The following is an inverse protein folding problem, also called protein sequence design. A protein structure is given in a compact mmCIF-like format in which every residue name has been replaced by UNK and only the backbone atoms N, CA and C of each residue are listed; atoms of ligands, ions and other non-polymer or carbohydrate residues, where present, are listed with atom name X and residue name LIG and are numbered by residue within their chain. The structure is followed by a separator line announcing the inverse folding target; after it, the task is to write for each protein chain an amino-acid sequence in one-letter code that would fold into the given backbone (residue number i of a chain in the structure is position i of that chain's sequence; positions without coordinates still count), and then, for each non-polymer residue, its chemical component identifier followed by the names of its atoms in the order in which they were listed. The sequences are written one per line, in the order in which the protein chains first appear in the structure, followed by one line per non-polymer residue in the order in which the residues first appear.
data_IF_322709535932
#
_entry.id   IF_322709535932
#
_cell.length_a   1.000
_cell.length_b   1.000
_cell.length_c   1.000
_cell.angle_alpha   90.00
_cell.angle_beta   90.00
_cell.angle_gamma   90.00
#
_symmetry.space_group_name_H-M   'P 1'
#
loop_
_entity.id
_entity.type
_entity.pdbx_description
1 polymer ?
#
# COMPACT_ATOMS: atom_id res chain seq x y z
N UNK A 1 5.42 19.81 4.68
CA UNK A 1 6.78 19.76 5.63
C UNK A 1 7.37 18.47 4.92
N UNK A 2 8.77 19.14 4.22
CA UNK A 2 9.25 18.54 2.91
C UNK A 2 9.76 17.17 3.63
N UNK A 3 9.71 15.65 3.09
CA UNK A 3 9.92 14.61 3.17
C UNK A 3 11.28 14.31 3.91
N UNK A 4 12.21 15.52 3.29
CA UNK A 4 14.00 15.79 3.82
C UNK A 4 13.90 16.24 5.51
N UNK A 5 12.70 16.72 6.15
CA UNK A 5 12.58 16.83 7.65
C UNK A 5 12.26 15.62 8.29
N UNK A 6 11.40 14.75 7.45
CA UNK A 6 11.23 13.23 8.37
C UNK A 6 12.14 12.48 8.34
N UNK A 7 12.95 11.91 7.83
CA UNK A 7 14.42 11.18 7.34
C UNK A 7 15.22 11.63 8.21
N UNK A 8 15.23 12.97 9.25
CA UNK A 8 15.92 13.59 10.02
C UNK A 8 14.83 13.77 11.60
N UNK A 9 14.10 13.00 11.83
CA UNK A 9 13.28 12.86 13.32
C UNK A 9 13.81 10.90 13.60
N UNK A 10 14.30 11.70 14.35
CA UNK A 10 14.92 10.22 15.70
C UNK A 10 13.42 9.99 16.25
N UNK A 11 13.01 8.88 15.99
CA UNK A 11 11.99 8.00 16.92
C UNK A 11 12.40 7.88 18.45
N UNK A 12 11.38 8.32 19.14
CA UNK A 12 11.70 8.56 20.62
C UNK A 12 10.45 6.96 21.26
N UNK A 13 10.92 6.71 22.30
CA UNK A 13 9.86 5.84 22.62
C UNK A 13 8.29 6.03 22.88
N UNK A 14 7.75 5.07 21.91
CA UNK A 14 6.55 5.00 21.86
C UNK A 14 5.78 5.09 23.20
N UNK A 15 5.90 4.41 24.57
CA UNK A 15 5.88 4.54 25.78
C UNK A 15 5.51 6.29 26.12
N UNK A 16 5.94 6.77 25.39
CA UNK A 16 6.79 8.20 25.86
C UNK A 16 6.16 9.15 24.85
N UNK A 17 5.46 9.01 23.71
CA UNK A 17 5.25 10.02 22.83
C UNK A 17 3.96 11.18 23.42
N UNK A 18 4.25 12.38 22.89
CA UNK A 18 3.21 13.48 22.48
C UNK A 18 2.07 13.02 21.73
N UNK A 19 1.42 13.76 21.98
CA UNK A 19 0.00 14.10 21.28
C UNK A 19 0.69 13.75 19.76
N UNK A 20 1.41 15.07 19.74
CA UNK A 20 2.13 15.66 18.52
C UNK A 20 3.24 14.60 17.60
N UNK A 21 3.83 13.67 18.38
CA UNK A 21 4.55 12.32 17.86
C UNK A 21 3.82 11.33 17.53
N UNK A 22 2.53 10.91 18.32
CA UNK A 22 1.46 10.07 17.78
C UNK A 22 1.12 10.47 16.58
N UNK A 23 0.80 11.41 16.06
CA UNK A 23 0.04 12.13 14.53
C UNK A 23 0.57 11.99 14.16
N UNK A 24 2.05 12.09 13.99
CA UNK A 24 3.55 12.41 13.24
C UNK A 24 3.57 10.59 12.54
N UNK A 25 3.49 9.97 13.58
CA UNK A 25 3.53 8.23 13.06
C UNK A 25 2.55 8.01 12.50
N UNK A 26 1.23 8.40 13.20
CA UNK A 26 0.20 8.02 12.32
C UNK A 26 0.10 8.43 10.26
N UNK A 27 0.65 9.98 10.24
CA UNK A 27 0.95 10.45 9.38
C UNK A 27 2.06 9.12 8.29
N UNK A 28 2.93 8.80 9.14
CA UNK A 28 4.30 7.82 8.91
C UNK A 28 3.36 6.70 8.26
N UNK A 29 2.59 6.63 8.77
CA UNK A 29 2.15 5.17 8.38
C UNK A 29 0.68 5.51 7.20
N UNK A 30 0.06 6.20 7.03
CA UNK A 30 -0.52 6.48 5.84
C UNK A 30 0.69 6.58 4.59
N UNK A 31 1.49 7.68 4.52
CA UNK A 31 2.65 7.88 3.82
C UNK A 31 3.09 6.57 3.29
N UNK A 32 3.25 5.89 4.03
CA UNK A 32 4.02 4.17 4.00
C UNK A 32 2.78 3.52 2.95
N UNK A 33 2.10 3.38 3.55
CA UNK A 33 0.67 2.83 2.56
C UNK A 33 0.40 3.17 1.59
N UNK A 34 0.60 4.49 1.13
CA UNK A 34 -0.22 5.87 0.25
C UNK A 34 1.37 5.24 -0.82
N UNK A 35 2.13 5.31 -0.13
CA UNK A 35 3.70 5.09 -1.46
C UNK A 35 3.94 3.72 -1.93
N UNK A 36 3.12 3.04 -1.52
CA UNK A 36 3.71 0.96 -2.17
C UNK A 36 2.09 1.25 -3.36
N UNK A 37 1.58 2.22 -2.82
CA UNK A 37 -0.04 1.93 -4.29
C UNK A 37 0.09 2.04 -5.82
N UNK A 38 0.95 3.80 -5.52
CA UNK A 38 1.56 3.30 -6.88
C UNK A 38 2.20 3.12 -7.98
N UNK A 39 2.86 2.60 -6.49
CA UNK A 39 4.75 1.37 -7.31
C UNK A 39 4.06 0.45 -7.38
N UNK A 40 3.35 -0.36 -6.82
CA UNK A 40 3.19 -1.28 -7.32
C UNK A 40 2.01 -1.20 -8.17
N UNK A 41 1.65 -0.30 -8.75
CA UNK A 41 0.28 -0.64 -9.51
C UNK A 41 1.22 -0.07 -10.93
N UNK A 42 2.38 0.68 -10.87
CA UNK A 42 2.98 1.07 -12.25
C UNK A 42 3.92 -0.45 -12.43
N UNK A 43 4.11 -1.70 -11.51
CA UNK A 43 4.78 -2.56 -11.79
C UNK A 43 3.75 -3.56 -12.56
N UNK A 44 2.52 -3.57 -11.76
CA UNK A 44 1.77 -4.33 -12.36
C UNK A 44 0.88 -3.90 -13.83
N UNK A 45 1.15 -2.64 -14.01
CA UNK A 45 0.58 -2.77 -15.54
C UNK A 45 1.52 -2.33 -16.52
N UNK A 46 2.74 -2.92 -16.45
CA UNK A 46 3.82 -2.96 -17.13
C UNK A 46 3.42 -4.32 -18.05
N UNK A 47 2.78 -5.39 -17.04
CA UNK A 47 2.62 -6.79 -17.49
C UNK A 47 1.85 -6.28 -18.88
N UNK A 48 1.96 -6.98 -19.77
CA UNK A 48 1.14 -7.20 -21.20
C UNK A 48 -0.14 -8.05 -21.08
N UNK A 49 -1.03 -7.57 -21.80
CA UNK A 49 -2.14 -8.57 -22.03
C UNK A 49 -3.49 -8.25 -20.58
N UNK A 50 -2.30 -7.72 -19.87
CA UNK A 50 -4.32 -6.91 -18.41
C UNK A 50 -5.56 -6.34 -19.42
N UNK A 51 -6.07 -6.85 -19.97
CA UNK A 51 -7.45 -6.56 -20.27
C UNK A 51 -8.27 -6.20 -19.14
N UNK A 52 -8.87 -4.68 -19.39
CA UNK A 52 -9.65 -3.96 -18.02
C UNK A 52 -11.19 -5.17 -17.81
N UNK A 53 -11.14 -6.02 -18.47
CA UNK A 53 -12.21 -6.57 -18.34
C UNK A 53 -12.40 -7.97 -18.19
N UNK A 54 -11.08 -8.72 -18.19
CA UNK A 54 -11.30 -9.91 -18.28
C UNK A 54 -9.91 -10.35 -16.90
N UNK A 55 -10.25 -10.47 -15.59
CA UNK A 55 -8.99 -10.50 -15.10
C UNK A 55 -8.79 -11.68 -14.45
N UNK A 56 -9.56 -12.47 -14.75
CA UNK A 56 -9.58 -14.26 -15.02
C UNK A 56 -8.50 -14.59 -15.55
N UNK A 57 -8.49 -13.90 -16.93
CA UNK A 57 -7.08 -14.11 -17.90
C UNK A 57 -5.65 -13.76 -17.35
N UNK A 58 -5.75 -13.49 -16.66
CA UNK A 58 -4.57 -12.42 -16.26
C UNK A 58 -3.33 -13.40 -15.75
N UNK A 59 -1.98 -13.37 -16.00
CA UNK A 59 -1.08 -14.05 -15.23
C UNK A 59 -0.88 -14.09 -13.83
N UNK A 60 -0.93 -15.28 -13.00
CA UNK A 60 -0.53 -15.59 -11.87
C UNK A 60 -0.10 -14.61 -10.99
N UNK A 61 1.02 -14.04 -11.91
CA UNK A 61 1.94 -13.17 -10.98
C UNK A 61 1.61 -11.47 -10.92
N UNK A 62 0.65 -11.33 -12.28
CA UNK A 62 -0.51 -9.72 -12.16
C UNK A 62 -1.19 -10.10 -10.79
N UNK A 63 -1.72 -10.94 -11.00
CA UNK A 63 -3.05 -11.63 -9.63
C UNK A 63 -2.39 -11.31 -8.37
N UNK A 64 -0.95 -11.66 -8.92
CA UNK A 64 -0.21 -11.73 -6.79
C UNK A 64 -0.55 -10.57 -6.25
N UNK A 65 0.21 -9.39 -7.68
CA UNK A 65 0.59 -8.27 -7.43
C UNK A 65 -0.68 -7.41 -7.34
N UNK A 66 -1.88 -7.77 -7.97
CA UNK A 66 -2.75 -7.25 -7.88
C UNK A 66 -3.32 -7.35 -6.25
N UNK A 67 -3.48 -8.49 -5.92
CA UNK A 67 -3.67 -8.84 -4.43
C UNK A 67 -3.31 -7.88 -3.58
N UNK A 68 -1.49 -7.37 -3.56
CA UNK A 68 -1.16 -7.06 -2.39
C UNK A 68 -1.48 -5.22 -2.56
N UNK A 69 -1.79 -5.02 -4.28
CA UNK A 69 -2.28 -3.62 -4.23
C UNK A 69 -3.94 -3.42 -3.71
N UNK A 70 -4.49 -4.34 -3.62
CA UNK A 70 -6.05 -4.34 -2.98
C UNK A 70 -5.89 -3.98 -1.41
N UNK A 71 -4.86 -4.97 -1.02
CA UNK A 71 -4.08 -5.10 0.65
C UNK A 71 -3.59 -3.69 1.23
N UNK A 72 -2.83 -3.07 0.13
CA UNK A 72 -2.42 -1.83 0.21
C UNK A 72 -3.23 -0.86 0.92
N UNK A 73 -4.51 -0.69 -0.51
CA UNK A 73 -5.45 0.16 -0.77
C UNK A 73 -6.40 0.20 0.94
N UNK A 74 -6.74 -1.11 1.27
CA UNK A 74 -7.12 -1.64 2.83
C UNK A 74 -6.87 -0.69 3.81
N UNK A 75 -5.12 -1.09 3.46
CA UNK A 75 -4.65 -1.05 4.94
C UNK A 75 -4.58 0.78 5.18
N UNK A 76 -4.32 1.37 3.77
CA UNK A 76 -4.68 2.81 3.59
C UNK A 76 -5.89 3.49 4.57
N UNK A 77 -7.25 2.24 3.96
CA UNK A 77 -8.33 3.04 4.78
C UNK A 77 -8.46 2.61 6.26
N UNK A 78 -7.39 1.39 6.59
CA UNK A 78 -7.58 0.85 8.31
C UNK A 78 -6.78 2.26 8.66
N UNK A 79 -5.49 2.29 8.58
CA UNK A 79 -4.71 3.43 9.10
C UNK A 79 -5.38 5.07 9.11
N UNK A 80 -6.35 5.39 8.20
CA UNK A 80 -7.55 6.81 7.70
C UNK A 80 -8.08 6.80 8.95
N UNK A 81 -8.90 5.36 8.90
CA UNK A 81 -9.86 5.36 9.87
C UNK A 81 -9.44 5.35 11.52
N UNK A 82 -8.27 4.49 11.49
CA UNK A 82 -7.56 5.05 13.10
C UNK A 82 -6.88 6.61 13.02
N UNK A 83 -6.84 7.35 12.64
CA UNK A 83 -6.41 8.93 12.36
C UNK A 83 -7.71 9.51 12.78
N UNK A 84 -8.71 9.17 12.08
CA UNK A 84 -9.68 9.99 12.36
C UNK A 84 -10.75 9.38 13.91
N UNK A 85 -10.49 8.24 14.56
CA UNK A 85 -10.56 8.20 15.26
C UNK A 85 -9.86 8.40 16.51
N UNK A 86 -8.65 8.91 16.53
CA UNK A 86 -7.90 9.56 17.28
C UNK A 86 -7.76 11.25 16.96
N UNK A 87 -8.80 11.47 16.28
CA UNK A 87 -8.85 13.44 16.14
C UNK A 87 -8.05 13.97 15.16
N UNK A 88 -7.21 12.77 14.33
CA UNK A 88 -6.41 13.43 13.21
C UNK A 88 -6.70 13.52 11.57
N UNK A 89 -6.49 14.06 11.20
CA UNK A 89 -7.04 14.91 9.52
C UNK A 89 -5.91 14.31 8.77
N UNK A 90 -5.73 12.77 8.51
CA UNK A 90 -4.30 12.66 7.45
C UNK A 90 -4.66 13.30 6.19
N UNK A 91 -3.30 13.07 5.65
CA UNK A 91 -2.71 14.52 4.47
C UNK A 91 -2.42 13.08 3.70
N UNK A 92 -2.70 13.19 2.31
CA UNK A 92 -2.48 12.70 1.18
C UNK A 92 -1.43 13.11 0.27
N UNK A 93 -0.09 13.65 0.28
CA UNK A 93 0.89 13.66 -0.32
C UNK A 93 0.86 13.12 -1.62
N UNK A 94 1.39 13.58 -3.41
CA UNK A 94 1.65 13.34 -3.84
C UNK A 94 3.13 11.97 -3.33
N UNK A 95 3.55 10.68 -3.71
CA UNK A 95 4.61 10.02 -3.40
C UNK A 95 5.92 10.52 -4.25
N UNK A 96 6.89 10.73 -3.95
CA UNK A 96 8.60 10.74 -4.19
C UNK A 96 8.97 9.46 -4.66
N UNK A 97 9.32 8.92 -5.88
CA UNK A 97 10.24 7.37 -5.80
C UNK A 97 11.84 8.00 -6.35
N UNK A 98 12.57 9.17 -5.67
CA UNK A 98 13.70 9.10 -5.03
C UNK A 98 14.76 8.38 -4.47
N UNK A 99 15.95 8.07 -5.35
CA UNK A 99 17.09 7.27 -4.46
C UNK A 99 17.36 7.94 -3.29
N UNK A 100 17.83 9.11 -3.63
CA UNK A 100 18.42 9.61 -2.45
C UNK A 100 17.50 10.12 -0.97
N UNK A 101 16.04 10.04 -1.16
CA UNK A 101 15.09 9.81 -0.60
C UNK A 101 14.71 8.78 0.53
N UNK A 102 14.74 7.46 -0.33
CA UNK A 102 14.98 5.99 0.02
C UNK A 102 13.17 5.90 0.21
N UNK A 103 12.99 5.06 0.74
CA UNK A 103 11.65 4.18 1.34
C UNK A 103 11.09 5.57 2.29
N UNK A 104 9.99 6.11 2.21
CA UNK A 104 9.60 6.99 3.40
C UNK A 104 9.60 6.42 4.36
N UNK A 105 10.44 6.86 5.69
CA UNK A 105 10.31 6.50 7.19
C UNK A 105 11.03 5.69 7.58
N UNK A 106 11.42 4.51 6.85
CA UNK A 106 12.06 2.72 6.95
C UNK A 106 13.26 3.54 6.72
N UNK A 107 14.22 2.65 7.10
CA UNK A 107 15.41 2.14 6.94
C UNK A 107 15.88 0.65 7.17
N UNK A 108 15.62 -0.35 5.97
CA UNK A 108 15.48 -1.65 6.54
C UNK A 108 17.21 -1.85 6.28
N UNK A 109 17.42 -3.05 7.58
CA UNK A 109 18.37 -3.88 7.43
C UNK A 109 18.55 -5.09 6.26
N UNK A 110 19.30 -4.32 5.14
CA UNK A 110 18.68 -5.34 3.98
C UNK A 110 19.61 -6.42 3.97
N UNK A 111 18.55 -7.80 3.46
CA UNK A 111 19.31 -9.10 2.96
C UNK A 111 20.40 -8.87 2.23
N UNK A 112 21.39 -10.01 2.06
CA UNK A 112 22.40 -9.86 0.84
C UNK A 112 21.67 -10.20 -0.99
N UNK A 113 20.31 -10.87 -0.21
CA UNK A 113 19.51 -11.56 -1.65
C UNK A 113 18.93 -10.14 -2.42
N UNK A 114 18.85 -9.21 -1.67
CA UNK A 114 18.08 -8.05 -1.90
C UNK A 114 18.50 -6.71 -2.38
N UNK A 115 19.94 -6.83 -1.88
CA UNK A 115 21.26 -5.87 -2.34
C UNK A 115 21.30 -5.51 -3.28
N UNK A 116 21.15 -4.58 -3.81
CA UNK A 116 21.23 -3.25 -5.18
C UNK A 116 20.16 -2.81 -5.33
N UNK A 117 18.98 -3.14 -4.41
CA UNK A 117 17.63 -2.42 -5.28
C UNK A 117 17.58 -1.06 -5.47
N UNK A 118 16.96 -0.34 -5.89
CA UNK A 118 17.34 1.01 -6.96
C UNK A 118 15.27 1.66 -6.15
N UNK A 119 15.51 2.25 -5.25
CA UNK A 119 14.01 3.14 -5.32
C UNK A 119 13.94 4.21 -6.10
N UNK A 120 12.78 3.44 -7.68
CA UNK A 120 12.26 4.14 -8.71
C UNK A 120 11.02 3.78 -9.47
N UNK A 121 10.61 3.81 -9.89
CA UNK A 121 9.51 3.12 -10.78
C UNK A 121 9.93 2.28 -12.18
N UNK A 122 9.10 1.56 -12.44
CA UNK A 122 9.32 0.14 -13.46
C UNK A 122 8.61 -0.35 -13.67
N UNK A 123 9.43 -1.38 -14.33
CA UNK A 123 8.20 -2.90 -14.79
C UNK A 123 8.36 -3.60 -14.17
N UNK A 124 7.34 -4.96 -14.80
CA UNK A 124 8.10 -6.65 -13.25
C UNK A 124 9.36 -6.99 -13.88
N UNK A 125 10.59 -6.50 -12.85
CA UNK A 125 11.67 -7.11 -13.40
C UNK A 125 12.59 -7.14 -11.91
N UNK A 126 13.89 -7.24 -11.96
CA UNK A 126 14.32 -7.86 -10.55
C UNK A 126 14.56 -6.61 -9.65
N UNK A 127 14.58 -5.16 -10.58
CA UNK A 127 14.79 -4.53 -9.25
C UNK A 127 13.81 -3.80 -8.84
N UNK A 128 12.42 -4.28 -9.49
CA UNK A 128 11.27 -3.79 -8.45
C UNK A 128 10.92 -4.91 -7.78
N UNK A 129 11.02 -6.05 -8.23
CA UNK A 129 10.86 -7.74 -6.99
C UNK A 129 11.34 -7.05 -5.59
N UNK A 130 12.90 -6.69 -5.83
CA UNK A 130 13.82 -6.30 -4.79
C UNK A 130 13.33 -5.79 -4.00
N UNK A 131 13.05 -4.59 -4.41
CA UNK A 131 12.14 -3.60 -3.77
C UNK A 131 11.23 -3.70 -3.18
N UNK A 132 10.51 -4.22 -3.57
CA UNK A 132 9.20 -4.79 -2.97
C UNK A 132 8.91 -5.53 -1.65
N UNK A 133 10.33 -6.74 -1.83
CA UNK A 133 10.84 -7.97 -1.35
C UNK A 133 11.30 -6.85 0.13
N UNK A 134 12.12 -5.49 0.30
CA UNK A 134 12.92 -4.85 0.92
C UNK A 134 11.97 -3.43 1.53
N UNK A 135 10.56 -3.39 1.49
CA UNK A 135 9.60 -2.85 1.61
C UNK A 135 8.67 -3.55 2.66
N UNK A 136 8.09 -4.77 2.14
CA UNK A 136 7.67 -5.85 2.74
C UNK A 136 8.87 -6.58 3.95
N UNK A 137 9.84 -6.22 4.43
CA UNK A 137 10.97 -7.00 4.76
C UNK A 137 9.78 -7.61 6.65
N UNK A 138 10.03 -8.38 6.65
CA UNK A 138 9.31 -8.87 7.80
C UNK A 138 10.40 -8.42 8.88
N UNK A 139 9.52 -8.29 10.31
CA UNK A 139 10.56 -7.89 11.90
C UNK A 139 11.51 -8.46 11.91
N UNK A 140 12.58 -7.79 12.33
CA UNK A 140 13.63 -8.83 12.47
C UNK A 140 13.15 -9.42 14.57
N UNK A 141 13.76 -10.92 14.56
CA UNK A 141 13.31 -11.68 15.47
C UNK A 141 13.75 -10.38 16.60
N UNK A 142 13.01 -10.57 17.56
CA UNK A 142 13.06 -9.67 18.85
C UNK A 142 12.35 -8.57 19.48
N UNK A 143 12.13 -7.33 20.46
CA UNK A 143 11.44 -6.99 20.29
C UNK A 143 12.40 -5.25 20.42
N UNK A 144 11.84 -4.58 19.27
CA UNK A 144 12.90 -3.22 19.15
C UNK A 144 13.38 -2.40 20.79
N UNK A 145 14.36 -2.10 20.79
CA UNK A 145 14.83 -1.11 22.16
C UNK A 145 14.91 0.13 21.69
N UNK A 146 13.16 0.71 21.71
CA UNK A 146 12.93 1.62 21.32
C UNK A 146 13.72 3.20 22.25
N UNK A 147 14.54 2.84 23.29
CA UNK A 147 15.30 3.65 23.91
C UNK A 147 16.90 4.12 22.84
N UNK A 148 16.86 2.98 22.20
CA UNK A 148 18.28 3.36 21.20
C UNK A 148 17.97 3.21 19.83
N UNK A 149 16.75 3.32 19.24
CA UNK A 149 15.92 3.16 18.55
C UNK A 149 16.16 4.57 17.71
N UNK A 150 16.33 4.72 16.45
CA UNK A 150 16.24 6.38 15.94
C UNK A 150 15.64 6.35 14.32
N UNK A 151 15.16 5.41 14.47
CA UNK A 151 14.38 4.72 12.54
C UNK A 151 13.66 3.58 12.76
N UNK A 152 12.59 3.28 11.67
CA UNK A 152 11.88 1.88 11.87
C UNK A 152 12.88 1.21 10.62
N UNK A 153 12.95 -0.05 10.92
CA UNK A 153 13.87 -1.02 9.92
C UNK A 153 12.71 -1.93 9.31
N UNK A 154 11.29 -2.28 9.61
CA UNK A 154 10.09 -2.58 8.86
C UNK A 154 8.55 -1.89 9.21
N UNK A 155 7.72 -1.91 7.84
CA UNK A 155 6.88 -1.54 8.60
C UNK A 155 5.41 -1.92 9.51
N UNK A 156 6.18 -3.06 10.17
CA UNK A 156 5.99 -3.76 11.47
C UNK A 156 6.75 -3.03 12.21
N UNK A 157 7.51 -2.73 12.68
CA UNK A 157 8.20 -1.91 14.03
C UNK A 157 7.50 -0.56 13.80
N UNK A 158 6.92 0.04 12.40
CA UNK A 158 6.27 1.17 12.79
C UNK A 158 4.86 1.29 13.38
N UNK A 159 4.33 -0.15 13.10
CA UNK A 159 2.81 -0.50 13.58
C UNK A 159 3.35 -0.92 15.25
N UNK A 160 4.11 -1.53 15.57
CA UNK A 160 4.64 -1.58 16.77
C UNK A 160 4.48 -0.46 17.50
N UNK A 161 5.27 0.54 17.44
CA UNK A 161 5.11 2.23 18.02
C UNK A 161 3.98 2.15 18.37
N UNK A 162 2.45 2.22 17.14
CA UNK A 162 1.35 2.48 17.42
C UNK A 162 0.31 1.63 18.57
N UNK A 163 1.12 0.55 18.32
CA UNK A 163 0.16 -0.57 19.11
C UNK A 163 1.07 -0.27 20.93
N UNK A 164 2.25 0.05 20.61
CA UNK A 164 1.73 0.76 21.95
C UNK A 164 1.36 2.05 22.88
N UNK A 165 1.82 3.16 21.55
CA UNK A 165 1.21 4.68 22.15
C UNK A 165 -0.23 4.91 22.19
N UNK A 166 -1.06 4.01 20.83
CA UNK A 166 -2.42 4.67 20.88
C UNK A 166 -3.15 3.39 22.32
N UNK A 167 -2.81 3.03 22.53
CA UNK A 167 -3.61 2.50 24.29
C UNK A 167 -3.47 3.50 25.17
N UNK A 168 -2.09 4.16 25.03
CA UNK A 168 -1.64 4.58 26.01
C UNK A 168 -2.84 6.27 26.16
N UNK A 169 -2.83 6.74 24.75
CA UNK A 169 -3.84 7.83 24.37
C UNK A 169 -5.08 7.82 24.50
N UNK A 170 -5.96 6.54 24.04
CA UNK A 170 -6.87 6.70 23.35
C UNK A 170 -8.10 6.91 24.09
N UNK A 171 -7.75 7.18 25.39
CA UNK A 171 -8.70 7.82 26.35
C UNK A 171 -8.91 8.88 26.48
N UNK A 172 -7.71 10.02 26.25
CA UNK A 172 -7.78 11.07 25.79
C UNK A 172 -8.13 11.73 24.48
N UNK A 173 -7.64 11.08 23.30
CA UNK A 173 -7.59 11.60 22.13
C UNK A 173 -8.62 10.85 21.43
N UNK A 174 -9.86 9.97 21.60
CA UNK A 174 -10.91 9.18 20.97
C UNK A 174 -11.73 10.24 20.71
N UNK A 175 -12.13 10.14 19.57
CA UNK A 175 -13.53 11.66 19.69
C UNK A 175 -14.60 11.08 19.69
N UNK A 176 -14.82 9.90 20.65
CA UNK A 176 -16.04 9.54 20.77
C UNK A 176 -17.31 8.77 19.98
N UNK A 177 -17.96 8.01 19.74
CA UNK A 177 -18.96 7.31 18.85
C UNK A 177 -19.61 8.59 18.33
N UNK A 178 -19.97 9.71 18.68
CA UNK A 178 -20.91 10.83 18.20
C UNK A 178 -20.52 11.41 17.07
N UNK A 179 -18.80 12.00 17.18
CA UNK A 179 -18.42 12.74 16.54
C UNK A 179 -17.25 11.95 15.79
N UNK A 180 -17.28 10.95 15.71
CA UNK A 180 -16.32 9.35 14.94
C UNK A 180 -17.16 9.28 13.11
N UNK A 181 -17.72 10.61 12.79
CA UNK A 181 -18.12 10.42 11.42
C UNK A 181 -17.61 9.81 10.25
N UNK A 182 -16.09 10.16 10.22
CA UNK A 182 -15.56 10.14 9.22
C UNK A 182 -15.14 8.88 8.87
N UNK A 183 -15.62 7.71 9.63
CA UNK A 183 -15.18 6.55 9.01
C UNK A 183 -15.35 5.50 7.50
N UNK A 184 -14.47 5.41 6.99
CA UNK A 184 -14.69 4.51 6.16
C UNK A 184 -14.92 2.85 6.04
N UNK A 185 -15.52 2.56 5.24
CA UNK A 185 -15.89 0.83 5.15
C UNK A 185 -16.14 0.74 3.79
N UNK A 186 -15.28 0.81 3.15
CA UNK A 186 -15.56 0.37 0.97
C UNK A 186 -14.92 -0.89 0.81
N UNK A 187 -13.97 -1.57 1.35
CA UNK A 187 -13.98 -3.26 0.96
C UNK A 187 -14.92 -3.96 1.92
N UNK A 188 -16.03 -3.69 2.58
CA UNK A 188 -17.10 -4.53 3.13
C UNK A 188 -17.86 -5.12 2.14
N UNK A 189 -18.12 -4.83 1.07
CA UNK A 189 -19.13 -6.06 0.14
C UNK A 189 -18.03 -7.19 -0.31
N UNK A 190 -16.72 -7.09 0.03
CA UNK A 190 -16.18 -8.87 -0.03
C UNK A 190 -16.81 -9.36 1.43
N UNK A 191 -16.80 -8.87 2.34
CA UNK A 191 -17.47 -9.43 3.38
C UNK A 191 -18.45 -10.35 2.93
N UNK A 192 -20.06 -9.35 2.26
CA UNK A 192 -21.41 -10.20 2.19
C UNK A 192 -21.29 -10.88 1.53
N UNK A 193 -20.77 -11.35 0.38
CA UNK A 193 -20.65 -12.24 -0.55
C UNK A 193 -21.22 -13.78 -0.39
N UNK A 194 -19.78 -13.80 0.41
CA UNK A 194 -20.30 -15.33 1.18
C UNK A 194 -20.76 -15.65 2.87
N UNK A 195 -21.12 -14.91 3.23
CA UNK A 195 -22.40 -15.06 4.65
C UNK A 195 -20.72 -15.92 5.66
N UNK A 196 -19.43 -15.93 5.10
CA UNK A 196 -18.84 -16.23 6.26
C UNK A 196 -17.65 -15.08 6.15
N UNK A 197 -18.16 -14.29 7.43
CA UNK A 197 -17.62 -13.15 7.43
C UNK A 197 -15.88 -13.07 7.63
N UNK A 198 -14.98 -12.74 6.69
CA UNK A 198 -13.50 -12.64 7.06
C UNK A 198 -12.96 -11.86 5.70
N UNK A 199 -13.41 -10.26 6.18
CA UNK A 199 -12.65 -9.48 4.80
C UNK A 199 -12.56 -8.03 5.46
N UNK A 200 -11.74 -7.90 6.17
CA UNK A 200 -11.68 -7.05 6.81
C UNK A 200 -11.58 -5.26 7.10
N UNK A 201 -12.06 -4.64 6.49
CA UNK A 201 -13.42 -3.35 6.14
C UNK A 201 -13.75 -3.11 7.56
N UNK A 202 -13.09 -2.24 8.37
CA UNK A 202 -14.11 -2.32 9.59
C UNK A 202 -13.54 -0.63 9.93
N UNK A 203 -14.76 0.15 10.34
CA UNK A 203 -14.65 1.00 11.50
C UNK A 203 -14.46 1.36 12.77
N UNK A 204 -13.29 1.76 13.12
CA UNK A 204 -12.73 1.88 14.64
C UNK A 204 -13.54 2.64 15.72
N UNK A 205 -14.25 2.62 16.84
CA UNK A 205 -15.02 2.82 17.34
C UNK A 205 -14.51 2.61 18.92
N UNK A 206 -13.81 1.41 18.83
CA UNK A 206 -13.09 0.75 20.28
C UNK A 206 -11.63 0.94 19.99
N UNK A 207 -10.87 0.86 20.97
CA UNK A 207 -10.00 0.35 21.51
C UNK A 207 -9.18 -0.54 20.98
N UNK A 208 -10.00 -1.91 20.72
CA UNK A 208 -9.94 -3.44 20.46
C UNK A 208 -9.71 -3.11 18.95
N UNK A 209 -11.16 -2.47 18.66
CA UNK A 209 -11.01 -2.41 16.93
C UNK A 209 -9.77 -1.90 16.72
N UNK A 210 -9.06 -0.93 17.08
CA UNK A 210 -7.91 -0.22 16.91
C UNK A 210 -6.60 -0.70 16.75
N UNK A 211 -6.64 -1.64 17.51
CA UNK A 211 -5.73 -2.51 17.87
C UNK A 211 -6.15 -3.82 16.85
N UNK A 212 -6.92 -4.21 16.27
CA UNK A 212 -7.13 -5.10 15.61
C UNK A 212 -7.03 -4.88 14.10
N UNK A 213 -7.21 -3.32 13.93
CA UNK A 213 -6.94 -2.84 12.35
C UNK A 213 -5.24 -2.85 12.52
N UNK A 214 -4.31 -2.37 13.25
CA UNK A 214 -3.06 -2.35 13.29
C UNK A 214 -2.65 -3.92 12.98
N UNK A 215 -2.63 -4.83 13.65
CA UNK A 215 -2.46 -6.32 13.63
C UNK A 215 -3.27 -6.62 12.53
N UNK A 216 -4.05 -6.59 11.77
CA UNK A 216 -4.31 -6.58 10.51
C UNK A 216 -3.53 -6.56 9.35
N UNK A 217 -2.98 -5.21 9.32
CA UNK A 217 -1.97 -4.38 8.40
C UNK A 217 -0.57 -5.19 8.44
N UNK A 218 -0.06 -5.26 9.64
CA UNK A 218 0.88 -5.78 9.84
C UNK A 218 1.15 -7.49 9.55
N UNK A 219 -0.08 -8.25 9.64
CA UNK A 219 0.05 -9.66 9.36
C UNK A 219 -0.46 -9.48 7.87
N UNK A 220 -1.00 -8.50 7.03
CA UNK A 220 -1.24 -9.31 5.89
C UNK A 220 0.46 -8.56 4.41
N UNK A 221 0.89 -7.42 5.21
CA UNK A 221 2.09 -7.25 4.74
C UNK A 221 3.79 -8.05 5.13
N UNK A 222 3.44 -8.50 6.32
CA UNK A 222 5.13 -8.67 6.63
C UNK A 222 4.22 -10.41 6.98
N UNK A 223 3.41 -10.68 7.67
CA UNK A 223 3.31 -11.87 8.11
C UNK A 223 2.89 -11.90 9.87
N UNK A 224 2.72 -12.92 10.03
CA UNK A 224 3.02 -13.34 11.42
C UNK A 224 4.71 -13.84 12.16
N UNK A 225 5.02 -12.70 13.45
CA UNK A 225 5.92 -12.91 13.86
C UNK A 225 6.80 -14.71 14.37
N UNK A 226 5.93 -15.29 13.88
CA UNK A 226 6.35 -16.97 14.63
C UNK A 226 5.30 -17.23 13.69
N UNK A 227 4.59 -17.69 12.50
CA UNK A 227 4.11 -18.50 11.25
C UNK A 227 3.92 -17.96 10.43
N UNK A 228 4.29 -19.07 9.28
CA UNK A 228 4.14 -18.43 7.49
C UNK A 228 2.44 -18.25 7.19
N UNK A 229 1.43 -18.51 7.82
CA UNK A 229 0.25 -18.20 7.70
C UNK A 229 -0.60 -17.31 8.48
N UNK A 230 -1.25 -15.76 7.42
CA UNK A 230 -2.06 -14.58 7.94
C UNK A 230 -3.20 -15.75 8.57
N UNK A 231 -3.59 -14.88 9.85
CA UNK A 231 -4.88 -16.05 10.59
C UNK A 231 -6.12 -15.97 9.93
N UNK A 232 -7.55 -16.91 9.32
CA UNK A 232 -8.29 -16.58 8.60
C UNK A 232 -9.42 -15.55 8.82
N UNK A 233 -9.04 -14.80 10.14
CA UNK A 233 -9.72 -13.72 10.07
C UNK A 233 -9.18 -12.41 9.83
N UNK A 234 -8.07 -12.46 9.25
CA UNK A 234 -7.64 -11.67 9.37
C UNK A 234 -7.13 -11.53 7.31
N UNK A 235 -7.22 -12.77 6.88
CA UNK A 235 -7.46 -13.07 5.52
C UNK A 235 -8.42 -12.46 4.32
N UNK A 236 -8.53 -12.06 3.10
CA UNK A 236 -9.67 -11.64 2.29
C UNK A 236 -10.28 -13.35 2.13
N UNK A 237 -11.66 -12.88 1.87
CA UNK A 237 -12.85 -13.77 1.69
C UNK A 237 -12.31 -15.05 0.35
N UNK A 238 -12.45 -16.31 0.75
CA UNK A 238 -12.46 -16.87 -0.09
C UNK A 238 -13.93 -17.25 -1.28
N UNK A 239 -13.62 -16.97 -2.27
CA UNK A 239 -14.70 -16.98 -3.40
C UNK A 239 -14.82 -18.00 -3.73
N UNK A 240 -16.12 -18.57 -4.25
CA UNK A 240 -16.67 -19.45 -4.99
C UNK A 240 -15.98 -19.50 -6.47
N UNK A 241 -15.77 -20.38 -7.24
CA UNK A 241 -15.09 -20.77 -8.14
C UNK A 241 -15.43 -19.94 -9.54
N UNK A 242 -16.61 -19.19 -9.35
CA UNK A 242 -17.18 -19.16 -11.02
C UNK A 242 -16.93 -17.89 -11.02
N UNK A 243 -16.51 -16.67 -10.62
CA UNK A 243 -16.42 -15.40 -10.36
C UNK A 243 -14.82 -15.20 -10.04
N UNK A 244 -14.29 -14.65 -10.46
CA UNK A 244 -12.76 -14.10 -10.26
C UNK A 244 -12.72 -12.80 -9.13
N UNK A 245 -12.24 -13.13 -8.11
CA UNK A 245 -11.67 -12.36 -7.04
C UNK A 245 -10.18 -11.96 -6.98
N UNK A 246 -9.78 -10.64 -7.31
CA UNK A 246 -8.30 -11.10 -7.58
C UNK A 246 -7.78 -10.89 -5.95
N UNK A 247 -8.56 -11.14 -4.92
CA UNK A 247 -8.10 -11.28 -3.15
C UNK A 247 -8.14 -12.62 -3.16
N UNK A 248 -7.90 -13.81 -4.32
CA UNK A 248 -8.59 -14.65 -3.90
C UNK A 248 -6.78 -15.57 -3.81
N UNK A 249 -6.16 -14.97 -4.22
CA UNK A 249 -4.28 -15.49 -4.70
C UNK A 249 -4.02 -15.88 -3.24
N UNK A 250 -4.38 -17.13 -2.58
CA UNK A 250 -3.69 -17.45 -1.24
C UNK A 250 -3.91 -16.34 -0.61
N UNK A 251 -4.88 -15.92 0.53
CA UNK A 251 -5.19 -14.82 1.51
C UNK A 251 -4.28 -15.36 3.03
N UNK A 252 -3.55 -16.83 2.42
CA UNK A 252 -2.63 -16.61 3.98
C UNK A 252 -1.43 -16.39 3.59
N UNK A 253 -0.72 -15.82 2.79
CA UNK A 253 0.36 -15.32 2.48
C UNK A 253 0.62 -13.61 2.57
N UNK A 254 1.72 -13.66 3.23
CA UNK A 254 1.97 -11.89 3.53
C UNK A 254 2.65 -12.07 1.87
N UNK A 255 2.29 -10.45 2.05
CA UNK A 255 2.88 -9.79 0.76
C UNK A 255 4.21 -10.01 0.44
N UNK A 256 5.29 -9.81 1.58
CA UNK A 256 6.92 -10.77 1.35
C UNK A 256 6.86 -11.81 1.12
N UNK A 257 6.28 -13.23 1.29
CA UNK A 257 6.01 -14.32 0.79
C UNK A 257 5.93 -14.33 -1.22
N UNK A 258 4.63 -13.58 -1.22
CA UNK A 258 3.94 -13.39 -2.62
C UNK A 258 5.61 -12.48 -3.21
N UNK A 259 5.70 -11.56 -3.00
CA UNK A 259 7.14 -10.59 -3.60
C UNK A 259 7.91 -12.03 -3.73
N UNK A 260 8.48 -12.39 -2.76
CA UNK A 260 9.56 -13.28 -2.90
C UNK A 260 9.44 -14.85 -3.78
N UNK A 261 8.35 -15.36 -3.81
CA UNK A 261 7.82 -15.99 -4.85
C UNK A 261 8.28 -15.33 -6.39
N UNK A 262 7.54 -14.73 -6.80
CA UNK A 262 8.01 -13.80 -7.47
C UNK A 262 9.42 -13.82 -8.08
N UNK A 263 9.90 -13.26 -7.30
CA UNK A 263 11.43 -12.59 -7.52
C UNK A 263 12.36 -14.15 -8.25
N UNK A 264 12.32 -15.07 -6.79
CA UNK A 264 12.34 -16.77 -7.02
C UNK A 264 12.30 -16.85 -8.30
N UNK A 265 11.35 -16.81 -9.12
CA UNK A 265 10.67 -17.34 -10.31
C UNK A 265 11.14 -16.62 -11.30
N UNK A 266 11.61 -15.00 -11.68
CA UNK A 266 12.05 -14.27 -11.94
C UNK A 266 13.77 -14.30 -12.62
N UNK A 267 13.84 -15.53 -11.39
CA UNK A 267 15.56 -15.51 -11.20
C UNK A 267 16.00 -16.87 -11.82
N UNK A 268 15.20 -17.76 -11.78
CA UNK A 268 15.13 -18.73 -13.17
C UNK A 268 15.13 -18.70 -14.41
N UNK A 269 15.01 -17.51 -14.55
CA UNK A 269 14.95 -17.48 -16.53
C UNK A 269 13.58 -17.16 -16.65
N UNK A 270 13.61 -17.24 -18.62
CA UNK A 270 12.41 -17.82 -18.75
C UNK A 270 11.25 -18.74 -18.14
N UNK A 271 10.22 -18.69 -17.75
CA UNK A 271 9.21 -19.48 -17.79
C UNK A 271 7.79 -18.84 -17.26
N UNK A 272 6.77 -19.29 -17.84
CA UNK A 272 5.48 -19.74 -18.31
C UNK A 272 4.70 -18.32 -17.10
N UNK A 273 5.25 -18.34 -15.66
CA UNK A 273 4.52 -17.76 -14.79
C UNK A 273 5.48 -16.40 -15.21
N UNK A 274 6.07 -15.97 -15.69
CA UNK A 274 6.76 -14.18 -16.48
C UNK A 274 6.38 -14.17 -16.86
N UNK A 275 5.66 -12.85 -17.34
CA UNK A 275 4.63 -12.34 -18.31
C UNK A 275 5.59 -11.72 -19.00
N UNK A 276 5.29 -10.93 -20.17
CA UNK A 276 6.03 -9.99 -20.59
C UNK A 276 5.66 -8.65 -20.82
N UNK A 277 6.55 -7.29 -20.42
CA UNK A 277 6.14 -6.46 -20.14
C UNK A 277 6.32 -5.00 -21.25
N UNK A 278 5.79 -4.21 -21.39
CA UNK A 278 6.14 -3.70 -22.55
C UNK A 278 7.20 -2.72 -22.08
N UNK A 279 7.76 -3.19 -23.83
CA UNK A 279 9.46 -1.92 -23.91
C UNK A 279 9.79 -0.68 -23.76
N UNK A 280 10.56 -0.22 -23.17
CA UNK A 280 10.68 1.63 -23.43
C UNK A 280 11.75 1.78 -24.74
N UNK A 281 11.23 2.89 -24.89
CA UNK A 281 12.02 3.77 -25.80
C UNK A 281 12.65 4.66 -25.17
N UNK A 282 14.01 4.34 -24.91
CA UNK A 282 14.61 5.71 -24.31
C UNK A 282 15.23 6.62 -24.84
N UNK A 283 15.21 6.69 -26.74
CA UNK A 283 15.46 7.80 -27.13
C UNK A 283 14.27 7.91 -28.40
N UNK A 284 12.91 8.48 -28.20
CA UNK A 284 11.92 8.60 -28.82
C UNK A 284 11.96 9.17 -29.63
N UNK A 285 11.57 9.61 -31.23
CA UNK A 285 11.74 10.24 -32.42
C UNK A 285 10.43 11.32 -31.64
N UNK A 286 10.54 12.73 -32.45
CA UNK A 286 9.68 14.13 -31.84
C UNK A 286 8.39 13.62 -31.97
N UNK A 287 7.42 12.43 -32.67
CA UNK A 287 5.85 11.67 -32.32
C UNK A 287 6.17 11.10 -31.10
N UNK A 288 6.84 10.23 -31.42
CA UNK A 288 6.93 9.38 -30.02
C UNK A 288 6.72 9.93 -28.53
N UNK A 289 7.55 10.92 -28.56
CA UNK A 289 7.81 11.80 -27.31
C UNK A 289 6.39 12.53 -27.12
N UNK A 290 5.87 12.99 -27.90
CA UNK A 290 4.58 13.83 -28.31
C UNK A 290 3.62 13.06 -27.32
N UNK A 291 3.17 11.99 -28.26
CA UNK A 291 2.38 10.85 -27.31
C UNK A 291 3.18 10.26 -25.95
N UNK A 292 4.37 10.18 -25.68
CA UNK A 292 4.72 9.98 -24.58
C UNK A 292 4.40 11.09 -23.09
N UNK A 293 4.56 12.42 -23.74
CA UNK A 293 4.06 13.21 -22.91
C UNK A 293 3.18 13.49 -22.73
N UNK A 294 1.95 13.64 -23.88
CA UNK A 294 0.45 13.17 -23.57
C UNK A 294 -0.15 12.38 -22.63
N UNK A 295 0.48 11.01 -22.73
CA UNK A 295 0.23 9.93 -21.71
C UNK A 295 -0.01 9.92 -20.65
N UNK A 296 1.72 10.93 -19.91
CA UNK A 296 2.39 11.22 -18.86
C UNK A 296 1.35 12.28 -18.34
N UNK A 297 0.85 13.31 -19.02
CA UNK A 297 0.08 13.89 -18.72
C UNK A 297 -1.71 13.75 -18.32
N UNK A 298 -2.06 12.70 -18.57
CA UNK A 298 -3.16 12.33 -18.73
C UNK A 298 -3.09 11.60 -17.42
N UNK A 299 -1.80 10.70 -17.05
CA UNK A 299 -1.85 10.23 -16.27
C UNK A 299 -1.71 10.66 -14.82
N UNK A 300 -0.94 11.94 -14.62
CA UNK A 300 -0.64 12.91 -14.15
C UNK A 300 -1.88 13.64 -13.34
N UNK A 301 -3.02 14.51 -14.27
CA UNK A 301 -4.25 14.61 -14.06
C UNK A 301 -5.39 13.89 -13.43
N UNK A 302 -5.27 12.38 -13.99
CA UNK A 302 -6.06 11.34 -13.62
C UNK A 302 -5.69 11.63 -11.98
N UNK A 303 -4.15 11.02 -12.01
CA UNK A 303 -3.44 10.82 -10.25
C UNK A 303 -4.03 11.91 -9.13
N UNK A 304 -4.01 13.47 -9.67
CA UNK A 304 -4.39 14.83 -9.40
C UNK A 304 -5.90 14.43 -8.69
N UNK A 305 -6.40 13.84 -9.76
CA UNK A 305 -8.46 13.74 -9.63
C UNK A 305 -8.47 12.31 -8.09
N UNK A 306 -7.17 11.33 -8.25
CA UNK A 306 -7.71 10.17 -7.14
C UNK A 306 -7.11 10.58 -6.10
N UNK A 307 -6.04 11.18 -5.94
CA UNK A 307 -5.69 11.80 -4.43
C UNK A 307 -6.61 13.06 -3.68
N UNK A 308 -7.12 13.97 -4.89
CA UNK A 308 -8.17 14.39 -4.44
C UNK A 308 -9.60 14.07 -4.08
N UNK A 309 -9.81 12.75 -4.31
CA UNK A 309 -10.70 11.85 -3.73
C UNK A 309 -10.34 11.19 -2.66
N UNK A 310 -9.32 10.85 -2.52
CA UNK A 310 -8.68 10.06 -0.97
C UNK A 310 -8.85 11.49 0.01
N UNK A 311 -7.93 12.18 -0.27
CA UNK A 311 -7.98 13.76 0.58
C UNK A 311 -9.29 13.91 0.95
N UNK A 312 -10.66 14.23 0.36
CA UNK A 312 -12.07 14.67 0.69
C UNK A 312 -12.93 13.40 1.62
N UNK A 313 -12.46 12.21 0.42
CA UNK A 313 -13.13 10.96 1.77
C UNK A 313 -13.11 10.90 2.71
N UNK A 314 -11.84 10.50 3.18
CA UNK A 314 -11.13 10.44 3.98
C UNK A 314 -11.11 11.33 5.43
N UNK A 315 -11.39 12.67 5.16
CA UNK A 315 -11.24 13.87 5.88
C UNK A 315 -13.00 14.04 6.33
N UNK A 316 -13.89 13.79 5.69
CA UNK A 316 -15.14 13.97 5.50
C UNK A 316 -16.13 12.72 5.39
N UNK A 317 -17.61 13.20 6.42
CA UNK A 317 -18.48 12.53 6.30
C UNK A 317 -19.08 11.89 5.19
N UNK A 318 -19.24 10.59 5.13
CA UNK A 318 -19.24 10.40 3.77
C UNK A 318 -20.80 9.01 3.89
N UNK A 319 -21.50 9.38 3.03
CA UNK A 319 -22.80 8.38 3.09
C UNK A 319 -23.14 6.79 2.86
N UNK A 320 -23.05 6.28 4.02
CA UNK A 320 -23.51 4.86 4.63
C UNK A 320 -21.62 4.13 4.78
N UNK A 321 -20.64 5.10 5.50
CA UNK A 321 -19.48 5.12 5.22
C UNK A 321 -18.43 4.58 4.26
N UNK A 322 -18.82 5.25 2.74
CA UNK A 322 -18.38 4.66 1.68
C UNK A 322 -18.54 6.13 0.44
N UNK A 323 -16.97 5.86 0.23
CA UNK A 323 -16.36 6.69 -0.60
C UNK A 323 -17.64 7.06 -1.90
N UNK A 324 -17.53 8.12 -2.43
CA UNK A 324 -18.18 8.37 -3.34
C UNK A 324 -18.28 7.42 -5.13
N UNK A 325 -18.86 7.38 -5.77
CA UNK A 325 -19.01 6.45 -7.01
C UNK A 325 -17.29 7.56 -7.89
N UNK A 326 -17.50 8.78 -7.64
CA UNK A 326 -16.30 9.73 -8.22
C UNK A 326 -14.92 8.93 -7.86
N UNK A 327 -14.84 8.66 -6.85
CA UNK A 327 -13.44 7.48 -6.00
C UNK A 327 -13.10 6.83 -6.55
N UNK A 328 -14.30 5.74 -6.71
CA UNK A 328 -14.03 4.21 -7.59
C UNK A 328 -13.86 4.80 -9.20
N UNK A 329 -14.06 5.46 -9.45
CA UNK A 329 -14.21 5.45 -11.11
C UNK A 329 -12.87 6.39 -10.99
N UNK A 330 -12.40 6.91 -10.28
CA UNK A 330 -10.65 7.55 -10.43
C UNK A 330 -9.46 6.14 -10.22
N UNK A 331 -10.00 5.56 -9.48
CA UNK A 331 -9.17 4.56 -9.10
C UNK A 331 -8.77 3.48 -10.18
N UNK A 332 -10.62 2.71 -10.48
CA UNK A 332 -10.09 2.11 -11.96
C UNK A 332 -9.94 2.55 -13.13
N UNK A 333 -10.14 3.67 -13.58
CA UNK A 333 -9.46 4.37 -14.49
C UNK A 333 -7.52 4.63 -14.66
N UNK A 334 -7.31 4.85 -13.38
CA UNK A 334 -5.69 4.78 -13.23
C UNK A 334 -4.96 3.29 -14.39
N UNK A 335 -5.66 2.12 -13.96
CA UNK A 335 -5.24 1.13 -14.64
C UNK A 335 -5.06 1.25 -16.31
N UNK A 336 -6.01 2.47 -17.01
CA UNK A 336 -5.92 2.57 -18.39
C UNK A 336 -4.98 3.64 -18.77
N UNK A 337 -4.32 4.70 -17.43
CA UNK A 337 -4.11 5.82 -17.37
C UNK A 337 -2.28 5.22 -17.49
N UNK A 338 -2.11 4.41 -16.28
CA UNK A 338 -0.53 3.33 -15.89
C UNK A 338 -0.08 2.86 -17.46
N UNK A 339 -1.32 1.94 -17.74
CA UNK A 339 -0.96 1.39 -19.23
C UNK A 339 -1.09 1.92 -20.38
N UNK A 340 -1.17 3.10 -20.65
CA UNK A 340 -1.10 3.96 -21.79
C UNK A 340 0.23 4.84 -21.97
N UNK A 341 0.49 4.87 -21.00
CA UNK A 341 2.31 5.66 -20.38
C UNK A 341 3.33 4.15 -20.84
N UNK A 342 2.96 2.71 -20.29
CA UNK A 342 3.34 2.24 -20.52
C UNK A 342 3.59 1.49 -22.15
N UNK A 343 2.24 1.50 -23.08
CA UNK A 343 1.86 1.59 -24.57
C UNK A 343 2.65 2.49 -25.16
N UNK A 344 3.20 3.70 -24.76
CA UNK A 344 4.00 5.02 -25.22
C UNK A 344 5.38 4.37 -25.23
N UNK A 345 6.02 3.69 -24.53
CA UNK A 345 7.15 3.39 -24.40
C UNK A 345 8.19 3.93 -23.40
N UNK A 346 7.33 4.91 -22.35
CA UNK A 346 7.39 5.13 -21.27
C UNK A 346 7.44 4.58 -19.61
N UNK A 347 8.44 5.34 -18.89
CA UNK A 347 8.21 4.70 -17.55
C UNK A 347 6.84 5.48 -16.93
N UNK A 348 5.66 5.53 -16.40
CA UNK A 348 4.81 5.92 -15.76
C UNK A 348 5.24 6.78 -14.27
N UNK A 349 4.84 7.99 -14.25
CA UNK A 349 5.55 9.07 -13.51
C UNK A 349 4.14 9.89 -12.82
N UNK A 350 4.42 10.16 -11.65
CA UNK A 350 3.26 10.74 -10.68
C UNK A 350 3.67 12.14 -10.39
N UNK A 351 2.56 13.05 -10.32
CA UNK A 351 3.16 14.14 -10.01
C UNK A 351 3.92 14.65 -8.79
N UNK A 352 5.13 15.23 -8.66
CA UNK A 352 5.86 15.54 -7.57
C UNK A 352 5.41 17.01 -7.32
N UNK A 353 5.27 17.86 -5.92
CA UNK A 353 5.10 18.40 -5.73
C UNK A 353 3.43 19.33 -5.47
#
# INVERSE_FOLDING_TARGET
MHITDVLRKTIHNPATWSKQELYDNLQAAVDVELWTIPLYLTTLYSIQGLNSGNQQAYPTTAKLIESVVIQEMLHLELISNLCNALGYAPQYPFPTYEEAEGIPFLKPDVPPKYAGYQVKLGPLDINQLKLFCVIELPEPPGKPDWNKQTRYNSIGELYQALEIAVPLQWKDLYVGAAANTKQQANFTDYTQKNQQGHGFSQTINSLDQALAAIQAIVKQGEGNRSTEEIPPRDQAPAENPTAYDPSDFDPSQSHFLKFNLILDLLRLGPNPWIPATYPLIPHPDKQQLAEQAMAQRQLQDGFRAFMSELQTGFNTAQANQQMPGSFYSSMFNLQSLITTVWQSGATPAFPSH
#
